data_IF_674593041903
#
_entry.id   IF_674593041903
#
_cell.length_a   1.000
_cell.length_b   1.000
_cell.length_c   1.000
_cell.angle_alpha   90.00
_cell.angle_beta   90.00
_cell.angle_gamma   90.00
#
_symmetry.space_group_name_H-M   'P 1'
#
loop_
_entity.id
_entity.type
_entity.pdbx_description
1 polymer ?
#
# COMPACT_ATOMS: atom_id res chain seq x y z
N UNK A 1 -22.33 9.34 23.24
CA UNK A 1 -21.48 9.84 22.90
C UNK A 1 -21.72 9.31 21.30
N UNK A 2 -21.29 9.81 20.44
CA UNK A 2 -21.48 10.02 18.87
C UNK A 2 -19.79 9.38 18.52
N UNK A 3 -19.66 7.90 18.79
CA UNK A 3 -18.79 7.28 18.66
C UNK A 3 -18.17 7.31 17.05
N UNK A 4 -17.34 8.71 16.89
CA UNK A 4 -16.61 9.57 15.61
C UNK A 4 -16.28 8.22 14.26
N UNK A 5 -15.12 7.11 15.25
CA UNK A 5 -14.85 5.86 14.84
C UNK A 5 -15.49 5.22 13.79
N UNK A 6 -17.05 4.51 15.15
CA UNK A 6 -18.09 3.86 14.55
C UNK A 6 -18.62 4.37 13.37
N UNK A 7 -18.81 5.32 13.42
CA UNK A 7 -19.57 6.55 12.39
C UNK A 7 -18.73 6.33 11.26
N UNK A 8 -17.67 6.59 11.23
CA UNK A 8 -16.95 6.45 9.84
C UNK A 8 -16.43 5.13 9.10
N UNK A 9 -16.32 4.17 9.99
CA UNK A 9 -16.42 2.86 9.67
C UNK A 9 -18.05 2.38 8.90
N UNK A 10 -19.09 2.52 9.70
CA UNK A 10 -20.07 2.28 9.01
C UNK A 10 -20.66 3.33 7.31
N UNK A 11 -20.18 4.23 7.52
CA UNK A 11 -20.31 5.00 6.33
C UNK A 11 -19.16 5.04 5.15
N UNK A 12 -17.98 4.65 5.71
CA UNK A 12 -17.60 4.40 4.48
C UNK A 12 -18.04 3.50 3.04
N UNK A 13 -17.35 3.96 1.87
CA UNK A 13 -17.73 3.29 1.10
C UNK A 13 -16.97 2.67 -0.16
N UNK A 14 -17.02 1.99 -1.13
CA UNK A 14 -16.04 2.37 -2.56
C UNK A 14 -16.29 3.92 -3.20
N UNK A 15 -14.90 4.74 -3.27
CA UNK A 15 -15.48 5.98 -4.36
C UNK A 15 -14.47 5.55 -5.72
N UNK A 16 -15.40 5.94 -6.54
CA UNK A 16 -14.87 5.40 -7.95
C UNK A 16 -14.95 6.93 -9.08
N UNK A 17 -15.34 7.92 -8.86
CA UNK A 17 -15.30 9.01 -8.86
C UNK A 17 -14.74 10.27 -8.39
N UNK A 18 -13.72 10.63 -8.65
CA UNK A 18 -12.67 12.00 -7.82
C UNK A 18 -12.47 13.16 -8.98
N UNK A 19 -12.47 14.00 -7.69
CA UNK A 19 -12.27 15.53 -8.04
C UNK A 19 -11.32 15.70 -8.56
N UNK A 20 -10.77 16.72 -9.89
CA UNK A 20 -9.60 16.66 -10.65
C UNK A 20 -9.06 17.95 -9.77
N UNK A 21 -8.89 17.70 -8.66
CA UNK A 21 -7.76 18.70 -8.11
C UNK A 21 -6.67 17.91 -7.01
N UNK A 22 -5.45 18.28 -7.20
CA UNK A 22 -3.98 17.49 -6.26
C UNK A 22 -4.79 17.68 -4.44
N UNK A 23 -4.51 16.45 -4.12
CA UNK A 23 -4.67 16.79 -2.55
C UNK A 23 -3.35 17.30 -1.91
N UNK A 24 -3.61 17.95 -0.84
CA UNK A 24 -2.25 18.99 -0.22
C UNK A 24 -1.74 18.31 0.39
N UNK A 25 -0.46 18.76 0.26
CA UNK A 25 0.38 17.56 0.40
C UNK A 25 0.99 17.78 2.43
N UNK A 26 0.21 18.62 3.08
CA UNK A 26 0.05 18.23 4.19
C UNK A 26 -1.08 17.44 4.60
N UNK A 27 -1.84 17.12 4.08
CA UNK A 27 -2.75 15.82 4.20
C UNK A 27 -2.36 14.67 3.58
N UNK A 28 -1.58 14.39 2.62
CA UNK A 28 -0.82 13.38 2.24
C UNK A 28 0.08 12.90 2.90
N UNK A 29 1.22 13.57 3.27
CA UNK A 29 2.08 13.43 4.68
C UNK A 29 1.31 12.59 5.77
N UNK A 30 0.13 13.85 6.37
CA UNK A 30 -0.84 12.85 7.41
C UNK A 30 -1.27 10.91 6.90
N UNK A 31 -1.72 11.26 5.63
CA UNK A 31 -1.75 9.55 5.25
C UNK A 31 -1.07 9.05 5.18
N UNK A 32 0.05 9.40 4.66
CA UNK A 32 0.96 8.47 5.06
C UNK A 32 1.66 7.75 6.32
N UNK A 33 1.97 8.94 7.13
CA UNK A 33 1.94 8.64 8.64
C UNK A 33 1.01 7.79 9.15
N UNK A 34 -0.35 8.08 9.14
CA UNK A 34 -1.87 7.32 9.80
C UNK A 34 -1.03 5.89 8.63
N UNK A 35 -0.95 5.79 7.75
CA UNK A 35 -0.74 4.72 7.07
C UNK A 35 -0.05 3.62 7.52
N UNK A 36 1.13 4.35 8.04
CA UNK A 36 2.23 3.53 8.75
C UNK A 36 2.28 3.65 10.04
N UNK A 37 0.69 3.53 10.43
CA UNK A 37 0.53 2.76 11.85
C UNK A 37 -0.20 1.79 11.78
N UNK A 38 -0.30 1.59 10.50
CA UNK A 38 -0.64 -0.11 10.58
C UNK A 38 0.07 -0.70 11.71
N UNK A 39 -0.71 -2.01 12.66
CA UNK A 39 -0.02 -3.38 13.37
C UNK A 39 0.52 -4.44 12.11
N UNK A 40 2.19 -4.77 12.57
CA UNK A 40 2.73 -5.44 11.86
C UNK A 40 3.13 -6.76 12.46
N UNK A 41 3.35 -8.01 11.80
CA UNK A 41 3.77 -9.38 12.75
C UNK A 41 5.24 -8.77 13.10
N UNK A 42 5.39 -8.78 14.04
CA UNK A 42 7.08 -8.51 15.01
C UNK A 42 7.62 -7.01 14.56
N UNK A 43 6.26 -6.20 14.34
CA UNK A 43 6.97 -4.82 14.04
C UNK A 43 7.91 -4.85 12.68
N UNK A 44 7.67 -5.70 12.08
CA UNK A 44 8.29 -6.54 10.72
C UNK A 44 8.27 -5.39 9.35
N UNK A 45 7.08 -4.89 9.45
CA UNK A 45 6.01 -3.78 8.41
C UNK A 45 7.05 -4.86 6.56
N UNK A 46 6.41 -5.84 6.64
CA UNK A 46 7.19 -6.85 5.62
C UNK A 46 6.23 -6.00 3.98
N UNK A 47 6.22 -5.26 4.03
CA UNK A 47 5.55 -4.19 2.67
C UNK A 47 6.34 -3.51 2.06
N UNK A 48 5.98 -2.91 1.32
CA UNK A 48 6.45 -1.83 0.08
C UNK A 48 5.21 -0.75 -0.03
N UNK A 49 4.95 0.40 -0.11
CA UNK A 49 4.45 1.08 -0.63
C UNK A 49 4.79 1.81 -1.56
N UNK A 50 4.45 2.01 -3.06
CA UNK A 50 4.78 2.55 -4.49
C UNK A 50 3.60 3.68 -4.85
N UNK A 51 3.99 5.18 -4.37
CA UNK A 51 3.61 5.92 -4.73
C UNK A 51 3.39 6.09 -6.52
N UNK A 52 2.26 6.05 -7.49
CA UNK A 52 2.77 6.27 -8.73
C UNK A 52 2.13 7.85 -9.03
N UNK A 53 3.11 8.84 -9.20
CA UNK A 53 3.15 10.10 -9.81
C UNK A 53 3.15 10.38 -11.41
N UNK A 54 3.65 9.55 -11.68
CA UNK A 54 3.75 9.44 -13.41
C UNK A 54 2.66 9.39 -14.12
N UNK A 55 1.76 10.57 -14.57
CA UNK A 55 0.99 10.61 -15.59
C UNK A 55 0.52 9.79 -16.65
N UNK A 56 2.01 8.88 -17.10
CA UNK A 56 1.68 7.73 -18.44
C UNK A 56 1.20 6.80 -17.59
N UNK A 57 2.24 6.37 -16.32
CA UNK A 57 2.30 5.04 -15.92
C UNK A 57 0.80 4.98 -15.05
N UNK A 58 -0.02 6.51 -14.22
CA UNK A 58 -1.13 5.81 -14.10
C UNK A 58 -2.28 5.55 -15.42
N UNK A 59 -2.29 6.06 -16.51
CA UNK A 59 -2.68 5.64 -17.52
C UNK A 59 -2.38 4.27 -17.82
N UNK A 60 -1.25 3.40 -17.96
CA UNK A 60 -1.38 2.18 -18.64
C UNK A 60 -1.02 1.61 -17.32
N UNK A 61 -1.22 2.01 -15.92
CA UNK A 61 -1.63 1.22 -15.17
C UNK A 61 -3.60 0.73 -15.13
N UNK A 62 -3.97 2.30 -15.58
CA UNK A 62 -5.21 1.94 -16.19
C UNK A 62 -5.78 0.88 -16.80
N UNK A 63 -4.72 1.03 -17.82
CA UNK A 63 -4.93 0.06 -19.37
C UNK A 63 -5.11 -1.35 -18.54
N UNK A 64 -3.68 -1.53 -18.10
CA UNK A 64 -3.64 -2.66 -16.93
C UNK A 64 -4.42 -3.52 -16.02
N UNK A 65 -5.36 -2.64 -15.93
CA UNK A 65 -6.30 -2.91 -14.89
C UNK A 65 -7.91 -2.63 -15.36
N UNK A 66 -8.16 -3.74 -16.40
CA UNK A 66 -9.22 -3.53 -17.14
C UNK A 66 -9.86 -2.31 -17.95
N UNK A 67 -8.96 -1.24 -18.03
CA UNK A 67 -9.46 -0.02 -18.64
C UNK A 67 -9.99 1.07 -17.94
N UNK A 68 -9.85 0.94 -16.34
CA UNK A 68 -10.55 1.80 -15.39
C UNK A 68 -9.91 2.85 -15.43
N UNK A 69 -10.22 3.66 -16.14
CA UNK A 69 -10.31 5.56 -16.24
C UNK A 69 -10.14 6.11 -14.91
N UNK A 70 -10.54 5.73 -13.80
CA UNK A 70 -10.58 6.21 -12.11
C UNK A 70 -9.06 6.15 -12.07
N UNK A 71 -8.37 5.66 -12.05
CA UNK A 71 -7.02 4.99 -11.87
C UNK A 71 -5.99 6.25 -12.16
N UNK A 72 -6.54 6.65 -14.01
CA UNK A 72 -5.76 7.83 -14.57
C UNK A 72 -5.93 8.98 -14.09
N UNK A 73 -7.32 9.18 -13.36
CA UNK A 73 -8.07 10.15 -12.79
C UNK A 73 -7.52 10.80 -11.52
N UNK A 74 -7.91 9.53 -10.46
CA UNK A 74 -7.29 9.55 -9.28
C UNK A 74 -5.99 10.16 -8.97
N UNK A 75 -6.45 11.41 -7.92
CA UNK A 75 -5.01 12.50 -7.64
C UNK A 75 -3.77 11.93 -7.12
N UNK A 76 -4.48 10.44 -5.85
CA UNK A 76 -3.46 9.76 -5.57
C UNK A 76 -3.39 7.87 -5.55
N UNK A 77 -2.41 7.35 -6.12
CA UNK A 77 -2.38 5.87 -6.71
C UNK A 77 -1.02 5.58 -5.94
N UNK A 78 -1.28 4.47 -4.95
CA UNK A 78 -0.34 3.67 -3.91
C UNK A 78 -0.59 2.45 -4.74
N UNK A 79 0.59 1.89 -4.78
CA UNK A 79 0.79 0.21 -5.25
C UNK A 79 1.27 -0.46 -3.76
N UNK A 80 0.56 -1.57 -2.86
CA UNK A 80 0.78 -1.87 -1.54
C UNK A 80 1.57 -3.73 -2.21
N UNK A 81 2.88 -3.02 -1.81
CA UNK A 81 3.58 -4.41 -2.29
C UNK A 81 4.44 -5.38 -1.39
N UNK A 82 4.05 -6.96 -1.12
CA UNK A 82 4.95 -7.69 -0.26
C UNK A 82 6.01 -7.67 -0.68
N UNK A 83 6.60 -7.33 0.43
CA UNK A 83 8.23 -6.92 0.26
C UNK A 83 8.96 -7.96 1.50
N UNK A 84 8.86 -9.04 1.11
CA UNK A 84 10.12 -10.38 2.08
C UNK A 84 10.99 -9.70 2.08
N UNK A 85 11.83 -9.52 0.94
CA UNK A 85 13.00 -9.04 0.42
C UNK A 85 13.46 -8.02 1.61
N UNK A 86 12.93 -7.00 1.81
CA UNK A 86 13.32 -6.03 2.75
C UNK A 86 14.06 -6.16 4.05
N UNK A 87 13.77 -6.90 4.42
CA UNK A 87 14.86 -7.56 5.70
C UNK A 87 15.98 -8.72 5.36
N UNK A 88 15.87 -9.02 4.70
CA UNK A 88 16.89 -9.87 4.00
C UNK A 88 17.81 -8.79 3.28
N UNK A 89 17.72 -7.95 2.25
CA UNK A 89 18.44 -6.46 2.28
C UNK A 89 19.36 -5.86 3.41
N UNK A 90 18.36 -5.84 4.16
CA UNK A 90 18.68 -4.93 5.67
C UNK A 90 19.97 -5.97 6.28
N UNK A 91 19.67 -7.21 6.31
CA UNK A 91 20.46 -8.25 7.14
C UNK A 91 21.68 -7.83 6.28
N UNK A 92 21.79 -7.87 5.42
CA UNK A 92 22.87 -8.36 3.97
C UNK A 92 23.71 -6.72 4.43
N UNK A 93 22.96 -5.74 4.46
CA UNK A 93 23.68 -4.30 4.96
C UNK A 93 23.96 -3.90 6.07
N UNK A 94 23.38 -4.37 6.90
CA UNK A 94 24.04 -4.07 8.25
C UNK A 94 25.09 -5.53 8.87
N UNK A 95 24.84 -6.26 8.51
CA UNK A 95 25.52 -7.73 8.52
C UNK A 95 25.65 -8.08 9.89
N UNK A 96 24.54 -7.96 10.28
CA UNK A 96 23.97 -8.51 11.50
C UNK A 96 24.02 -10.38 11.69
N UNK A 97 23.94 -11.19 10.84
CA UNK A 97 23.98 -12.25 10.68
C UNK A 97 25.09 -12.72 11.51
N UNK A 98 26.48 -12.01 10.43
CA UNK A 98 27.49 -12.57 10.56
C UNK A 98 28.12 -11.88 12.49
N UNK A 99 27.28 -11.01 12.89
CA UNK A 99 27.83 -10.03 14.06
C UNK A 99 27.45 -11.00 14.80
N UNK A 100 26.76 -11.98 14.52
CA UNK A 100 25.66 -12.49 15.73
C UNK A 100 25.87 -14.13 15.34
N UNK A 101 26.60 -14.37 14.98
CA UNK A 101 26.74 -15.80 13.92
C UNK A 101 25.58 -16.79 14.40
N UNK A 102 24.78 -16.10 13.64
CA UNK A 102 23.41 -16.52 12.86
C UNK A 102 23.95 -16.99 11.60
N UNK A 103 22.88 -17.92 11.13
CA UNK A 103 22.45 -18.05 9.69
C UNK A 103 21.79 -16.87 8.94
N UNK A 104 21.83 -16.62 7.68
CA UNK A 104 20.86 -15.94 6.74
C UNK A 104 19.53 -16.24 6.82
N UNK A 105 18.14 -15.90 7.26
CA UNK A 105 17.05 -16.46 6.98
C UNK A 105 16.77 -16.83 5.95
N UNK A 106 16.22 -17.94 5.44
CA UNK A 106 15.52 -18.45 4.96
C UNK A 106 14.38 -18.13 4.04
N UNK A 107 13.61 -17.31 3.19
CA UNK A 107 12.21 -16.81 3.22
C UNK A 107 11.29 -18.29 2.57
N UNK A 108 10.64 -18.32 3.31
CA UNK A 108 9.72 -19.65 3.38
C UNK A 108 7.74 -19.03 2.70
N UNK A 109 6.87 -19.59 2.85
CA UNK A 109 5.79 -20.17 2.51
C UNK A 109 4.77 -19.01 3.82
N UNK A 110 5.43 -19.12 5.15
CA UNK A 110 5.21 -18.45 6.41
C UNK A 110 5.77 -16.73 6.06
N UNK A 111 6.70 -16.60 5.37
CA UNK A 111 7.21 -15.33 5.54
C UNK A 111 6.39 -14.84 4.63
N UNK A 112 5.59 -15.36 2.99
CA UNK A 112 4.93 -14.66 2.35
C UNK A 112 3.67 -14.67 2.85
N UNK A 113 2.95 -15.65 3.64
CA UNK A 113 1.98 -14.81 4.27
C UNK A 113 1.54 -13.81 5.14
N UNK A 114 3.06 -13.51 6.11
CA UNK A 114 2.98 -12.70 6.75
C UNK A 114 3.46 -11.28 5.97
N UNK A 115 3.87 -11.49 5.10
CA UNK A 115 4.38 -10.11 3.99
C UNK A 115 2.88 -9.99 3.37
N UNK A 116 2.18 -11.00 3.04
CA UNK A 116 0.91 -10.57 2.20
C UNK A 116 -0.06 -9.89 3.33
N UNK A 117 -0.37 -10.67 4.68
CA UNK A 117 -1.00 -10.11 6.03
C UNK A 117 -0.22 -8.54 6.20
N UNK A 118 0.22 -7.99 6.38
CA UNK A 118 1.10 -6.81 7.06
C UNK A 118 0.50 -5.80 5.83
N UNK A 119 0.46 -6.67 4.35
CA UNK A 119 0.36 -5.55 3.23
C UNK A 119 -0.89 -5.10 3.14
N UNK A 120 -2.12 -5.81 3.66
CA UNK A 120 -3.20 -6.04 3.37
C UNK A 120 -3.60 -5.23 5.05
N UNK A 121 -3.01 -5.43 5.84
CA UNK A 121 -3.26 -4.38 7.24
C UNK A 121 -3.16 -3.27 6.66
N UNK A 122 -1.87 -2.88 6.49
CA UNK A 122 -1.39 -1.60 5.71
C UNK A 122 -2.52 -0.67 4.81
N UNK A 123 -2.86 -1.67 4.03
CA UNK A 123 -3.44 -1.12 3.10
C UNK A 123 -4.74 -0.75 3.60
N UNK A 124 -5.63 -1.53 4.41
CA UNK A 124 -6.98 -1.26 4.93
C UNK A 124 -6.48 0.56 6.31
N UNK A 125 -5.29 0.07 6.65
CA UNK A 125 -5.43 1.20 7.75
C UNK A 125 -5.58 2.49 6.84
N UNK A 126 -5.36 2.76 5.53
CA UNK A 126 -4.91 3.50 5.05
C UNK A 126 -5.97 4.23 4.56
N UNK A 127 -7.05 3.17 3.98
CA UNK A 127 -8.62 3.76 3.65
C UNK A 127 -9.41 4.06 5.13
N UNK A 128 -9.36 4.02 6.22
CA UNK A 128 -9.32 4.28 7.18
C UNK A 128 -8.79 5.94 7.53
N UNK A 129 -7.95 6.01 7.15
CA UNK A 129 -7.10 7.05 7.55
C UNK A 129 -7.59 8.25 6.17
N UNK A 130 -7.56 7.88 5.19
CA UNK A 130 -8.18 8.44 3.80
C UNK A 130 -9.48 8.67 4.53
N UNK A 131 -10.97 8.05 5.51
CA UNK A 131 -11.99 8.14 5.10
C UNK A 131 -11.97 9.15 6.22
N UNK A 132 -11.10 9.65 7.33
CA UNK A 132 -11.02 10.50 8.59
C UNK A 132 -10.49 11.58 8.12
N UNK A 133 -9.37 11.70 7.15
CA UNK A 133 -9.12 13.11 6.02
C UNK A 133 -10.10 13.54 4.87
N UNK A 134 -11.30 12.77 4.88
CA UNK A 134 -12.21 13.46 4.00
C UNK A 134 -12.03 13.34 2.70
N UNK A 135 -10.98 12.00 2.39
CA UNK A 135 -10.76 11.14 1.02
C UNK A 135 -11.14 10.29 0.99
N UNK A 136 -12.37 9.83 -0.20
CA UNK A 136 -12.61 8.72 -0.43
C UNK A 136 -11.63 8.07 -1.45
N UNK A 137 -11.63 6.41 -1.47
CA UNK A 137 -11.09 5.34 -1.68
C UNK A 137 -11.54 4.55 -2.49
N UNK A 138 -11.29 3.47 -3.63
CA UNK A 138 -11.37 2.27 -3.90
C UNK A 138 -10.19 1.24 -4.48
N UNK A 139 -10.16 0.33 -3.95
CA UNK A 139 -9.32 -0.67 -4.06
C UNK A 139 -9.60 -1.41 -5.48
N UNK A 140 -8.42 -1.69 -5.95
CA UNK A 140 -8.39 -2.36 -7.30
C UNK A 140 -7.77 -3.51 -7.02
N UNK A 141 -7.86 -4.54 -7.62
CA UNK A 141 -8.06 -6.01 -7.32
C UNK A 141 -7.38 -6.49 -8.86
N UNK A 142 -7.23 -5.94 -10.18
CA UNK A 142 -7.29 -6.19 -11.12
C UNK A 142 -5.61 -6.23 -11.59
N UNK A 143 -4.97 -5.49 -10.75
CA UNK A 143 -3.57 -5.77 -10.87
C UNK A 143 -2.92 -7.44 -10.39
N UNK A 144 -3.51 -8.30 -9.62
CA UNK A 144 -3.19 -9.38 -9.59
C UNK A 144 -3.78 -10.26 -10.77
N UNK A 145 -4.64 -9.95 -11.90
CA UNK A 145 -4.29 -10.74 -13.07
C UNK A 145 -3.65 -10.60 -13.93
N UNK A 146 -2.98 -9.25 -13.95
CA UNK A 146 -1.72 -9.04 -14.97
C UNK A 146 -0.27 -8.83 -14.02
N UNK A 147 0.11 -9.56 -13.27
CA UNK A 147 1.09 -9.15 -12.85
C UNK A 147 2.36 -8.99 -13.20
N UNK A 148 2.50 -10.00 -14.83
CA UNK A 148 3.49 -9.83 -15.51
C UNK A 148 4.14 -8.27 -16.08
N UNK A 149 2.73 -7.79 -16.67
CA UNK A 149 2.47 -6.58 -16.91
C UNK A 149 2.93 -4.93 -15.96
N UNK A 150 2.35 -5.81 -15.01
CA UNK A 150 2.72 -4.60 -13.68
C UNK A 150 4.35 -4.58 -13.46
N UNK A 151 5.30 -5.52 -13.53
CA UNK A 151 6.49 -5.22 -13.15
C UNK A 151 7.24 -5.11 -14.58
N UNK A 152 6.55 -5.16 -15.50
CA UNK A 152 7.51 -4.24 -16.75
C UNK A 152 7.18 -3.24 -17.09
N UNK A 153 6.17 -2.31 -16.35
CA UNK A 153 5.41 -1.10 -15.97
C UNK A 153 6.57 -0.37 -14.92
N UNK A 154 7.08 -0.93 -13.91
CA UNK A 154 7.76 -0.45 -12.98
C UNK A 154 9.14 -0.62 -12.71
#
# INVERSE_FOLDING_TARGET
>A
MDDETLSLILSRRTIRDFERREVEKETVDKLKAMTLRAPSAGNMEMYSILEVEDKEKKKQLAAICDNQKMIENAPLVWIFLCDMEKWKRYFTFSKSPEKFNIPMPELGAGDMLLSFEDTVIAAENSVIAAEALGLGSCYIGDVLENGEKLVELF
#
